data_IF_593114874995
#
_entry.id   IF_593114874995
#
_cell.length_a   1.000
_cell.length_b   1.000
_cell.length_c   1.000
_cell.angle_alpha   90.00
_cell.angle_beta   90.00
_cell.angle_gamma   90.00
#
_symmetry.space_group_name_H-M   'P 1'
#
loop_
_entity.id
_entity.type
_entity.pdbx_description
1 polymer ?
#
# COMPACT_ATOMS: atom_id res chain seq x y z
N UNK A 1 -34.09 -10.70 -22.16
CA UNK A 1 -33.02 -10.20 -21.35
C UNK A 1 -33.48 -9.04 -21.06
N UNK A 2 -33.32 -9.35 -19.50
CA UNK A 2 -33.61 -8.02 -18.48
C UNK A 2 -32.38 -7.19 -18.78
N UNK A 3 -32.62 -6.03 -19.07
CA UNK A 3 -31.67 -4.86 -19.08
C UNK A 3 -30.62 -4.21 -18.12
N UNK A 4 -29.54 -5.66 -17.89
CA UNK A 4 -28.44 -4.99 -16.58
C UNK A 4 -28.06 -3.36 -16.57
N UNK A 5 -28.40 -3.01 -17.50
CA UNK A 5 -28.20 -1.35 -17.28
C UNK A 5 -29.09 -0.64 -15.82
N UNK A 6 -30.34 -1.47 -15.44
CA UNK A 6 -31.49 -0.77 -14.27
C UNK A 6 -30.56 -1.27 -12.93
N UNK A 7 -29.83 -2.23 -12.73
CA UNK A 7 -29.50 -2.48 -11.31
C UNK A 7 -28.81 -1.69 -11.06
N UNK A 8 -28.07 -0.99 -11.16
CA UNK A 8 -26.59 -0.14 -10.76
C UNK A 8 -27.33 1.53 -11.09
N UNK A 9 -28.43 1.22 -11.83
CA UNK A 9 -29.17 2.75 -12.10
C UNK A 9 -29.80 3.12 -10.82
N UNK A 10 -30.49 2.00 -10.22
CA UNK A 10 -31.48 1.97 -8.76
C UNK A 10 -30.50 2.51 -7.57
N UNK A 11 -29.34 1.78 -7.89
CA UNK A 11 -28.58 1.97 -6.45
C UNK A 11 -28.13 3.38 -5.68
N UNK A 12 -28.38 3.60 -4.75
CA UNK A 12 -27.86 5.03 -4.27
C UNK A 12 -26.98 4.97 -2.70
N UNK A 13 -26.85 6.29 -2.46
CA UNK A 13 -26.07 6.20 -1.13
C UNK A 13 -24.81 5.26 -0.72
N UNK A 14 -24.15 5.47 0.33
CA UNK A 14 -23.23 4.68 0.64
C UNK A 14 -22.45 2.94 0.22
N UNK A 15 -21.62 3.10 -0.71
CA UNK A 15 -20.97 1.64 -0.82
C UNK A 15 -20.71 1.06 0.06
N UNK A 16 -21.40 -0.70 0.51
CA UNK A 16 -21.03 -1.19 1.58
C UNK A 16 -19.27 -1.37 2.04
N UNK A 17 -18.63 -1.43 0.64
CA UNK A 17 -17.04 -1.81 0.83
C UNK A 17 -16.67 -1.20 -0.38
N UNK A 18 -15.40 -0.47 0.22
CA UNK A 18 -14.60 -0.10 -1.18
C UNK A 18 -13.49 -0.90 -1.47
N UNK A 19 -13.25 -0.80 -2.74
CA UNK A 19 -12.45 -1.67 -3.55
C UNK A 19 -10.93 -1.62 -3.05
N UNK A 20 -10.63 -0.99 -1.82
CA UNK A 20 -9.47 -1.31 -0.81
C UNK A 20 -9.74 -1.91 0.10
N UNK A 21 -10.75 -2.48 -0.10
CA UNK A 21 -10.94 -4.05 0.91
C UNK A 21 -10.29 -5.14 -0.42
N UNK A 22 -9.18 -5.83 -0.25
CA UNK A 22 -8.24 -6.75 -0.81
C UNK A 22 -9.05 -7.99 -1.36
N UNK A 23 -10.16 -8.47 -0.27
CA UNK A 23 -11.04 -9.57 -0.49
C UNK A 23 -12.02 -9.12 -1.86
N UNK A 24 -13.12 -8.00 -1.97
CA UNK A 24 -13.56 -7.44 -2.89
C UNK A 24 -12.52 -7.36 -4.05
N UNK A 25 -11.84 -6.71 -4.31
CA UNK A 25 -10.54 -6.29 -5.18
C UNK A 25 -10.32 -7.74 -5.83
N UNK A 26 -10.51 -8.84 -5.37
CA UNK A 26 -9.84 -10.02 -5.55
C UNK A 26 -11.17 -10.52 -6.16
N UNK A 27 -11.98 -10.63 -5.63
CA UNK A 27 -13.44 -11.37 -6.10
C UNK A 27 -13.53 -10.46 -7.52
N UNK A 28 -13.71 -9.09 -7.36
CA UNK A 28 -14.02 -8.35 -8.38
C UNK A 28 -13.44 -8.62 -9.89
N UNK A 29 -12.00 -8.47 -9.47
CA UNK A 29 -10.89 -9.05 -10.57
C UNK A 29 -11.08 -10.30 -11.10
N UNK A 30 -11.37 -11.34 -10.29
CA UNK A 30 -11.50 -12.75 -10.65
C UNK A 30 -12.87 -13.12 -11.44
N UNK A 31 -13.98 -12.17 -11.16
CA UNK A 31 -15.71 -12.39 -11.41
C UNK A 31 -15.51 -12.07 -13.01
N UNK A 32 -14.73 -11.15 -13.54
CA UNK A 32 -14.86 -9.92 -14.16
C UNK A 32 -13.68 -10.27 -15.38
N UNK A 33 -13.63 -10.94 -16.50
CA UNK A 33 -12.33 -10.88 -17.55
C UNK A 33 -12.29 -9.35 -17.80
N UNK A 34 -13.20 -8.90 -18.24
CA UNK A 34 -13.53 -7.44 -19.34
C UNK A 34 -12.93 -6.40 -17.89
N UNK A 35 -13.04 -6.52 -16.64
CA UNK A 35 -12.51 -5.52 -15.55
C UNK A 35 -11.06 -5.82 -15.34
N UNK A 36 -10.84 -7.24 -15.59
CA UNK A 36 -9.25 -7.62 -15.11
C UNK A 36 -8.48 -6.98 -15.94
N UNK A 37 -9.33 -6.97 -17.29
CA UNK A 37 -8.36 -6.73 -18.49
C UNK A 37 -8.36 -5.36 -18.66
N UNK A 38 -8.98 -4.38 -18.17
CA UNK A 38 -9.15 -3.34 -18.55
C UNK A 38 -8.17 -2.72 -17.54
N UNK A 39 -8.04 -3.13 -16.15
CA UNK A 39 -7.74 -2.79 -15.09
C UNK A 39 -5.76 -2.57 -15.37
N UNK A 40 -5.61 -4.14 -15.82
CA UNK A 40 -3.96 -4.21 -16.11
C UNK A 40 -3.63 -3.50 -17.20
N UNK A 41 -4.69 -3.20 -18.17
CA UNK A 41 -4.17 -1.90 -19.56
C UNK A 41 -3.43 -0.91 -18.78
N UNK A 42 -4.93 -0.33 -18.21
CA UNK A 42 -4.46 0.68 -17.05
C UNK A 42 -3.22 1.15 -16.61
N UNK A 43 -2.62 -0.17 -15.25
CA UNK A 43 -1.73 -0.13 -14.56
C UNK A 43 -0.37 -0.02 -15.52
N UNK A 44 -0.26 -1.21 -16.87
CA UNK A 44 0.92 -1.39 -17.47
C UNK A 44 0.88 -0.46 -18.25
N UNK A 45 -0.24 0.44 -18.76
CA UNK A 45 0.10 1.66 -19.70
C UNK A 45 -0.18 1.05 -21.16
N UNK A 46 -0.68 0.02 -21.39
CA UNK A 46 -0.68 -0.69 -22.55
C UNK A 46 -2.34 -0.64 -23.08
N UNK A 47 -2.35 -0.76 -24.69
CA UNK A 47 -3.84 -1.17 -25.11
C UNK A 47 -4.67 -2.19 -24.71
N UNK A 48 -5.70 -2.50 -24.87
CA UNK A 48 -6.35 -3.40 -24.41
C UNK A 48 -6.10 -4.73 -25.25
N UNK A 49 -5.96 -4.33 -26.45
CA UNK A 49 -5.62 -5.63 -27.96
C UNK A 49 -4.02 -6.08 -27.47
N UNK A 50 -3.17 -5.40 -26.81
CA UNK A 50 -2.08 -5.99 -26.69
C UNK A 50 -1.97 -6.65 -25.50
N UNK A 51 -3.01 -7.25 -24.74
CA UNK A 51 -3.47 -8.00 -24.09
C UNK A 51 -4.11 -9.25 -24.41
N UNK A 52 -3.10 -10.24 -25.01
CA UNK A 52 -3.79 -11.33 -25.39
C UNK A 52 -4.68 -12.86 -24.45
N UNK A 53 -3.88 -12.88 -23.18
CA UNK A 53 -3.99 -13.91 -22.42
C UNK A 53 -4.15 -13.12 -20.80
N UNK A 54 -5.14 -13.64 -20.03
CA UNK A 54 -4.64 -13.02 -18.54
C UNK A 54 -5.31 -14.28 -17.95
N UNK A 55 -4.39 -14.79 -16.98
CA UNK A 55 -4.58 -16.02 -15.97
C UNK A 55 -4.07 -15.73 -14.62
N UNK A 56 -5.17 -15.88 -13.59
CA UNK A 56 -5.13 -15.87 -12.05
C UNK A 56 -4.01 -16.92 -11.86
N UNK A 57 -3.16 -16.85 -11.09
CA UNK A 57 -2.49 -18.04 -10.92
C UNK A 57 -2.75 -18.59 -9.47
N UNK A 58 -3.30 -17.62 -9.03
CA UNK A 58 -4.27 -17.65 -7.17
C UNK A 58 -4.99 -18.11 -7.21
N UNK A 59 -6.34 -18.39 -7.55
CA UNK A 59 -7.73 -18.18 -7.61
C UNK A 59 -8.30 -18.35 -6.06
N UNK A 60 -9.56 -16.88 -5.59
CA UNK A 60 -10.16 -18.07 -4.59
C UNK A 60 -11.03 -18.46 -4.74
N UNK A 61 -10.90 -19.70 -3.70
CA UNK A 61 -11.25 -21.28 -4.00
C UNK A 61 -12.38 -20.91 -2.79
N UNK A 62 -13.92 -21.12 -3.49
CA UNK A 62 -14.94 -20.73 -2.73
C UNK A 62 -15.27 -21.65 -1.91
N UNK A 63 -15.21 -21.78 -0.15
CA UNK A 63 -15.64 -22.72 0.65
C UNK A 63 -14.52 -23.24 1.34
N UNK A 64 -13.78 -22.26 0.97
CA UNK A 64 -12.04 -22.86 2.00
C UNK A 64 -12.65 -21.61 3.78
N UNK A 65 -12.35 -22.96 4.53
CA UNK A 65 -12.80 -22.30 5.97
C UNK A 65 -11.83 -20.88 6.03
N UNK A 66 -12.71 -19.67 7.10
CA UNK A 66 -12.15 -18.74 6.87
C UNK A 66 -11.26 -18.75 8.00
N UNK A 67 -11.03 -19.85 8.97
CA UNK A 67 -10.16 -20.18 10.20
C UNK A 67 -8.94 -20.24 9.37
N UNK A 68 -8.44 -20.12 8.27
CA UNK A 68 -6.71 -19.99 7.77
C UNK A 68 -6.34 -18.94 8.17
N UNK A 69 -5.34 -18.13 8.65
CA UNK A 69 -4.98 -17.24 9.20
C UNK A 69 -4.09 -17.07 8.28
N UNK A 70 -3.79 -17.54 6.90
CA UNK A 70 -2.98 -17.38 5.66
C UNK A 70 -4.06 -16.76 4.73
N UNK A 71 -4.41 -15.08 4.79
CA UNK A 71 -5.26 -14.39 3.59
C UNK A 71 -3.63 -14.31 2.70
N UNK A 72 -3.49 -14.64 1.81
CA UNK A 72 -2.98 -14.51 0.77
C UNK A 72 -3.63 -13.66 -0.15
N UNK A 73 -3.70 -12.46 0.10
CA UNK A 73 -4.35 -11.64 -0.53
C UNK A 73 -4.02 -10.86 -1.71
N UNK A 74 -2.60 -10.92 -2.42
CA UNK A 74 -2.30 -10.66 -3.42
C UNK A 74 -2.89 -11.36 -5.10
N UNK A 75 -3.00 -10.44 -6.37
CA UNK A 75 -3.12 -11.18 -6.99
C UNK A 75 -2.15 -11.46 -8.07
N UNK A 76 -2.04 -12.34 -8.45
CA UNK A 76 -1.03 -13.09 -9.58
C UNK A 76 -1.81 -13.11 -10.76
N UNK A 77 -0.96 -12.79 -11.65
CA UNK A 77 -1.34 -13.07 -12.99
C UNK A 77 -0.27 -13.24 -13.86
N UNK A 78 -0.08 -14.49 -15.12
CA UNK A 78 0.19 -14.35 -16.11
C UNK A 78 -0.36 -13.75 -17.33
N UNK A 79 0.52 -12.83 -17.52
CA UNK A 79 -0.08 -12.16 -18.84
C UNK A 79 1.10 -12.50 -20.38
N UNK A 80 -0.09 -12.95 -21.38
CA UNK A 80 0.55 -13.31 -22.58
C UNK A 80 1.15 -14.61 -22.42
N UNK A 81 1.56 -15.12 -21.36
CA UNK A 81 2.31 -16.26 -21.08
C UNK A 81 3.78 -16.04 -20.76
N UNK A 82 3.87 -14.87 -20.81
CA UNK A 82 5.48 -14.57 -20.59
C UNK A 82 6.07 -13.50 -19.68
N UNK A 83 4.96 -12.87 -18.91
CA UNK A 83 5.30 -12.04 -17.59
C UNK A 83 4.24 -12.53 -16.42
N UNK A 84 5.14 -12.23 -15.42
CA UNK A 84 4.40 -12.47 -14.10
C UNK A 84 3.97 -10.81 -13.13
N UNK A 85 3.03 -10.55 -13.26
CA UNK A 85 2.27 -9.56 -12.52
C UNK A 85 2.03 -9.86 -10.98
N UNK A 86 2.33 -9.23 -9.90
CA UNK A 86 1.94 -9.54 -8.80
C UNK A 86 1.07 -8.13 -8.07
N UNK A 87 -0.32 -7.55 -8.06
CA UNK A 87 -0.95 -7.30 -7.81
C UNK A 87 -1.26 -6.97 -5.98
N UNK A 88 -1.04 -6.29 -5.05
CA UNK A 88 -0.72 -6.12 -3.61
C UNK A 88 -1.60 -4.71 -3.10
N UNK A 89 -3.27 -4.94 -2.78
CA UNK A 89 -3.77 -4.02 -2.21
C UNK A 89 -3.23 -3.37 -0.64
N UNK A 90 -2.79 -2.40 -0.28
CA UNK A 90 -1.93 -2.24 1.05
C UNK A 90 -2.74 -1.02 1.74
N UNK A 91 -3.76 -1.13 3.09
CA UNK A 91 -4.31 0.49 3.58
C UNK A 91 -3.92 0.44 4.68
N UNK A 92 -2.86 -0.01 5.22
CA UNK A 92 -2.14 0.55 6.85
C UNK A 92 -0.74 0.42 6.04
N UNK A 93 0.02 1.85 6.48
CA UNK A 93 1.04 1.73 6.60
C UNK A 93 2.12 1.28 7.67
N UNK A 94 2.79 -0.03 7.98
CA UNK A 94 3.40 -0.69 8.68
C UNK A 94 5.13 0.04 8.45
N UNK A 95 5.43 1.34 8.18
CA UNK A 95 6.59 1.87 8.33
C UNK A 95 7.48 0.36 7.31
N UNK A 96 7.49 -0.39 7.01
CA UNK A 96 8.25 -1.67 6.25
C UNK A 96 7.93 -1.85 4.52
N UNK A 97 6.97 -0.90 4.30
CA UNK A 97 6.38 -1.55 2.80
C UNK A 97 7.58 -1.58 1.37
N UNK A 98 8.79 -0.38 1.99
CA UNK A 98 9.48 -0.88 0.84
C UNK A 98 10.40 -2.04 0.72
N UNK A 99 10.67 -2.91 2.06
CA UNK A 99 11.39 -4.31 2.32
C UNK A 99 10.26 -4.77 1.72
N UNK A 100 8.79 -4.85 2.48
CA UNK A 100 8.15 -6.01 2.26
C UNK A 100 7.58 -6.04 0.73
N UNK A 101 7.52 -5.14 -0.30
CA UNK A 101 7.05 -5.07 -1.67
C UNK A 101 8.79 -5.54 -2.50
N UNK A 102 9.53 -5.25 -2.13
CA UNK A 102 11.27 -5.91 -3.05
C UNK A 102 11.10 -7.33 -2.29
N UNK A 103 10.54 -7.62 -1.06
CA UNK A 103 10.71 -8.93 -0.61
C UNK A 103 10.09 -10.17 -1.46
N UNK A 104 8.29 -9.33 -1.71
CA UNK A 104 7.43 -10.25 -2.44
C UNK A 104 7.77 -10.30 -4.22
N UNK A 105 8.18 -9.23 -4.65
CA UNK A 105 9.12 -9.09 -5.78
C UNK A 105 10.26 -9.63 -6.14
N UNK A 106 11.21 -10.38 -5.14
CA UNK A 106 12.01 -11.85 -5.19
C UNK A 106 11.65 -12.53 -5.40
N UNK A 107 10.71 -12.99 -4.81
CA UNK A 107 9.89 -14.08 -4.55
C UNK A 107 9.21 -14.68 -5.69
N UNK A 108 8.52 -13.34 -6.10
CA UNK A 108 7.59 -13.35 -7.98
C UNK A 108 8.49 -13.97 -9.06
N UNK A 109 9.74 -13.14 -8.73
CA UNK A 109 10.93 -13.26 -9.64
C UNK A 109 11.82 -14.52 -9.57
N UNK A 110 12.03 -15.10 -8.64
CA UNK A 110 12.58 -16.57 -8.28
C UNK A 110 12.00 -17.84 -8.81
N UNK A 111 11.25 -17.78 -9.98
CA UNK A 111 10.32 -18.58 -10.49
C UNK A 111 11.19 -20.11 -11.54
N UNK A 112 12.36 -20.03 -11.44
CA UNK A 112 12.74 -21.03 -12.58
C UNK A 112 12.93 -22.42 -11.49
N UNK A 113 12.89 -23.36 -12.68
CA UNK A 113 12.92 -24.84 -11.48
C UNK A 113 14.43 -25.04 -11.40
N UNK A 114 15.04 -26.03 -11.19
CA UNK A 114 16.00 -27.22 -11.01
C UNK A 114 16.11 -27.59 -12.48
N UNK A 115 17.53 -26.82 -13.03
CA UNK A 115 17.54 -27.09 -14.98
C UNK A 115 16.98 -26.33 -15.61
N UNK A 116 16.52 -25.20 -14.97
CA UNK A 116 15.94 -24.15 -15.97
C UNK A 116 17.29 -22.65 -16.42
N UNK A 117 17.53 -22.40 -17.72
CA UNK A 117 18.37 -21.40 -17.77
C UNK A 117 18.36 -20.50 -17.23
N UNK A 118 19.00 -19.48 -16.56
CA UNK A 118 18.50 -17.91 -16.43
C UNK A 118 17.84 -16.80 -17.12
N UNK A 119 18.17 -17.11 -18.02
CA UNK A 119 17.30 -16.43 -19.33
C UNK A 119 15.89 -16.58 -19.71
N UNK A 120 15.38 -17.65 -18.89
CA UNK A 120 14.31 -18.33 -18.93
C UNK A 120 13.21 -17.61 -17.73
N UNK A 121 13.89 -17.07 -16.73
CA UNK A 121 13.25 -16.23 -15.89
C UNK A 121 12.47 -15.66 -16.43
N UNK A 122 10.81 -15.09 -16.05
CA UNK A 122 10.14 -14.63 -16.71
C UNK A 122 9.92 -12.95 -16.05
N UNK A 123 9.79 -12.01 -16.47
CA UNK A 123 9.76 -10.52 -16.27
C UNK A 123 8.58 -10.38 -15.13
N UNK A 124 9.02 -9.65 -14.24
CA UNK A 124 7.81 -9.74 -13.27
C UNK A 124 7.91 -8.35 -12.70
N UNK A 125 6.34 -8.13 -12.48
CA UNK A 125 6.17 -6.82 -11.99
C UNK A 125 5.39 -7.14 -10.78
N UNK A 126 6.03 -6.31 -10.01
CA UNK A 126 5.85 -5.92 -8.85
C UNK A 126 4.43 -4.94 -8.49
N UNK A 127 3.04 -4.76 -8.80
CA UNK A 127 2.19 -3.53 -8.58
C UNK A 127 1.73 -3.37 -7.21
N UNK A 128 2.09 -2.31 -6.41
CA UNK A 128 1.67 -2.00 -4.91
C UNK A 128 0.46 -0.74 -5.22
N UNK A 129 -0.68 -1.16 -4.47
CA UNK A 129 -1.91 -0.02 -4.72
C UNK A 129 -2.51 0.38 -3.18
N UNK A 130 -1.51 1.48 -3.05
CA UNK A 130 -1.47 2.08 -1.67
C UNK A 130 -2.60 3.18 -1.13
N UNK A 131 -2.95 3.15 0.03
CA UNK A 131 -3.80 4.32 0.58
C UNK A 131 -2.81 5.28 1.70
N UNK A 132 -1.94 5.13 1.30
CA UNK A 132 -0.75 6.17 2.40
C UNK A 132 0.15 6.28 0.96
N UNK A 133 0.87 7.27 1.17
CA UNK A 133 1.63 7.77 0.30
C UNK A 133 3.36 7.42 1.14
N UNK A 134 4.03 6.66 0.16
CA UNK A 134 4.97 6.25 0.65
C UNK A 134 6.47 7.23 0.90
N UNK A 135 6.53 7.88 -0.22
CA UNK A 135 7.42 8.69 -0.31
C UNK A 135 6.79 10.28 -0.01
N UNK A 136 6.30 10.78 1.33
CA UNK A 136 6.24 12.21 1.25
C UNK A 136 7.03 13.78 0.55
N UNK A 137 8.29 13.31 0.42
CA UNK A 137 9.14 14.31 0.29
C UNK A 137 8.90 14.22 -1.53
N UNK A 138 8.65 13.28 -1.87
CA UNK A 138 8.80 13.35 -3.78
C UNK A 138 7.32 12.14 -4.12
N UNK A 139 6.20 13.00 -3.69
CA UNK A 139 4.85 12.35 -4.22
C UNK A 139 4.54 12.09 -5.28
N UNK A 140 4.40 11.44 -6.00
CA UNK A 140 3.78 10.86 -7.31
C UNK A 140 2.38 9.67 -7.04
N UNK A 141 1.59 9.85 -8.13
CA UNK A 141 0.27 9.33 -8.37
C UNK A 141 0.82 8.27 -8.58
N UNK A 142 1.79 7.39 -9.53
CA UNK A 142 1.87 6.46 -10.55
C UNK A 142 3.45 6.38 -10.43
N UNK A 143 4.35 5.82 -9.52
CA UNK A 143 5.92 5.59 -9.92
C UNK A 143 6.19 3.72 -10.49
N UNK A 144 7.02 4.18 -11.44
CA UNK A 144 8.06 2.40 -11.15
C UNK A 144 9.38 2.39 -11.15
N UNK A 145 9.77 1.80 -10.58
CA UNK A 145 11.53 1.76 -9.77
C UNK A 145 11.59 0.17 -10.63
N UNK A 146 12.85 0.35 -11.03
CA UNK A 146 13.93 -0.62 -11.74
C UNK A 146 15.45 -0.42 -11.40
N UNK A 147 15.98 -2.29 -11.48
CA UNK A 147 17.72 -1.59 -11.48
C UNK A 147 18.16 -1.09 -12.04
N UNK A 148 18.68 -0.03 -11.49
CA UNK A 148 19.70 1.10 -12.76
C UNK A 148 21.40 0.76 -11.97
N UNK A 149 21.87 1.10 -12.79
CA UNK A 149 23.25 1.89 -12.57
C UNK A 149 23.20 3.43 -12.45
N UNK A 150 23.93 3.39 -10.47
CA UNK A 150 23.34 4.58 -9.93
C UNK A 150 24.33 5.91 -10.35
N UNK A 151 25.43 5.53 -11.04
CA UNK A 151 25.88 6.80 -11.78
C UNK A 151 25.70 7.15 -12.86
N UNK A 152 25.60 6.17 -14.11
CA UNK A 152 25.13 6.50 -15.11
C UNK A 152 23.45 6.47 -16.04
N UNK A 153 22.84 6.05 -15.22
CA UNK A 153 21.43 5.04 -14.93
C UNK A 153 21.06 4.47 -16.17
N UNK A 154 22.00 3.99 -16.15
CA UNK A 154 21.48 2.02 -17.37
C UNK A 154 21.08 1.31 -16.78
N UNK A 155 19.77 0.71 -17.42
CA UNK A 155 19.20 -0.27 -17.03
C UNK A 155 19.89 -1.39 -16.81
N UNK A 156 19.74 -2.09 -15.52
CA UNK A 156 20.84 -3.36 -15.06
C UNK A 156 19.99 -5.18 -16.11
N UNK A 157 18.37 -4.63 -16.03
CA UNK A 157 17.72 -5.60 -16.80
C UNK A 157 15.96 -4.55 -16.61
N UNK A 158 15.35 -5.42 -17.80
CA UNK A 158 13.75 -4.82 -17.48
C UNK A 158 12.98 -5.82 -17.22
N UNK A 159 13.64 -7.21 -16.59
CA UNK A 159 12.58 -7.70 -16.53
C UNK A 159 12.33 -8.07 -14.68
N UNK A 160 12.77 -6.95 -13.91
CA UNK A 160 12.19 -6.66 -12.33
C UNK A 160 11.97 -5.46 -12.46
N UNK A 161 10.39 -5.16 -11.80
CA UNK A 161 9.82 -4.06 -11.70
C UNK A 161 8.70 -3.89 -10.54
N UNK A 162 9.49 -3.03 -9.80
CA UNK A 162 8.03 -2.39 -8.98
C UNK A 162 7.27 -1.15 -8.87
N UNK A 163 6.06 -0.93 -9.27
CA UNK A 163 5.39 -0.01 -9.19
C UNK A 163 4.36 0.12 -8.00
N UNK A 164 4.19 1.75 -7.82
CA UNK A 164 3.31 2.42 -6.57
C UNK A 164 2.50 2.82 -7.25
N UNK A 165 1.12 2.63 -7.15
CA UNK A 165 -0.27 2.99 -7.56
C UNK A 165 -0.72 4.09 -5.81
N UNK A 166 -0.23 5.32 -5.75
CA UNK A 166 -1.00 6.07 -4.55
C UNK A 166 -1.92 6.48 -4.78
N UNK A 167 -3.51 5.92 -4.20
CA UNK A 167 -4.74 6.25 -4.07
C UNK A 167 -4.83 7.79 -3.18
N UNK A 168 -4.32 8.63 -2.35
CA UNK A 168 -4.34 9.84 -2.33
C UNK A 168 -3.50 10.91 -3.11
N UNK A 169 -2.82 10.46 -4.23
CA UNK A 169 -2.25 11.00 -4.76
C UNK A 169 -2.90 11.25 -6.69
N UNK A 170 -4.55 11.32 -6.75
CA UNK A 170 -4.96 10.73 -7.82
C UNK A 170 -4.97 12.32 -8.83
N UNK A 171 -4.91 13.36 -7.55
CA UNK A 171 -4.78 14.90 -8.50
C UNK A 171 -3.52 14.96 -9.04
N UNK A 172 -2.26 14.16 -8.99
CA UNK A 172 -1.24 14.09 -9.58
C UNK A 172 -1.02 13.31 -10.67
N UNK A 173 -1.83 12.38 -11.15
CA UNK A 173 -2.04 12.01 -12.37
C UNK A 173 -1.65 12.81 -13.52
N UNK A 174 -0.25 11.77 -14.32
CA UNK A 174 0.11 12.48 -15.51
C UNK A 174 -0.90 12.23 -16.95
N UNK A 175 -0.58 12.65 -17.66
CA UNK A 175 -1.59 12.88 -19.14
C UNK A 175 -1.37 11.37 -19.79
N UNK A 176 -0.64 10.46 -19.23
CA UNK A 176 -0.49 8.92 -19.84
C UNK A 176 -1.09 8.58 -19.06
N UNK A 177 -0.93 8.46 -17.67
CA UNK A 177 -2.39 7.95 -16.77
C UNK A 177 -3.94 8.14 -16.96
N UNK A 178 -3.71 9.37 -17.19
CA UNK A 178 -5.29 9.66 -17.82
C UNK A 178 -5.49 9.09 -19.07
N UNK A 179 -4.37 8.99 -19.91
CA UNK A 179 -4.98 8.30 -21.34
C UNK A 179 -4.98 6.44 -21.14
N UNK A 180 -4.65 6.34 -20.15
CA UNK A 180 -4.75 4.43 -19.83
C UNK A 180 -6.21 4.41 -18.85
N UNK A 181 -6.45 5.71 -18.57
CA UNK A 181 -7.70 5.89 -17.18
C UNK A 181 -7.53 5.75 -16.10
N UNK A 182 -5.96 5.13 -15.68
CA UNK A 182 -5.41 4.68 -14.17
C UNK A 182 -6.32 5.70 -13.15
N UNK A 183 -6.65 6.96 -13.52
CA UNK A 183 -6.82 7.92 -12.21
C UNK A 183 -8.17 8.03 -12.06
N UNK A 184 -8.78 7.08 -13.25
CA UNK A 184 -10.47 7.01 -12.95
C UNK A 184 -10.63 5.14 -12.28
N UNK A 185 -9.55 4.47 -12.71
CA UNK A 185 -9.54 3.56 -11.41
C UNK A 185 -8.99 3.41 -10.31
N UNK A 186 -8.20 4.12 -10.08
CA UNK A 186 -8.12 4.62 -8.84
C UNK A 186 -9.12 5.37 -7.82
N UNK A 187 -10.06 6.04 -8.54
CA UNK A 187 -10.72 6.89 -8.31
C UNK A 187 -11.79 5.79 -7.88
N UNK A 188 -12.22 4.89 -8.34
CA UNK A 188 -12.80 3.73 -8.41
C UNK A 188 -12.62 3.31 -7.07
N UNK A 189 -11.34 2.98 -6.59
CA UNK A 189 -10.71 1.90 -5.47
C UNK A 189 -11.39 2.81 -4.27
N UNK A 190 -10.86 4.71 -4.39
CA UNK A 190 -12.02 5.67 -3.14
C UNK A 190 -13.18 5.60 -3.37
N UNK A 191 -14.27 5.25 -4.32
CA UNK A 191 -15.13 5.87 -4.26
C UNK A 191 -15.98 5.12 -2.70
N UNK A 192 -16.78 5.95 -2.42
CA UNK A 192 -17.96 5.95 -1.43
C UNK A 192 -19.29 5.58 -1.50
N UNK A 193 -19.58 6.35 -2.72
CA UNK A 193 -21.13 6.27 -2.91
C UNK A 193 -21.28 5.50 -4.10
N UNK A 194 -22.68 4.69 -4.23
CA UNK A 194 -23.06 4.31 -5.54
C UNK A 194 -23.15 5.45 -6.91
N UNK A 195 -23.27 6.68 -6.52
CA UNK A 195 -23.37 7.83 -7.37
C UNK A 195 -21.78 8.12 -7.79
N UNK A 196 -20.69 7.92 -7.12
CA UNK A 196 -19.27 7.99 -7.50
C UNK A 196 -19.24 6.83 -8.29
N UNK A 197 -19.29 5.37 -8.45
CA UNK A 197 -19.27 4.46 -9.00
C UNK A 197 -19.91 4.66 -10.43
N UNK A 198 -21.64 5.64 -10.57
CA UNK A 198 -22.21 5.84 -11.93
C UNK A 198 -21.17 6.28 -12.70
N UNK A 199 -20.52 7.45 -12.09
CA UNK A 199 -20.16 8.98 -12.45
C UNK A 199 -18.42 7.77 -13.16
N UNK A 200 -17.89 7.26 -12.54
CA UNK A 200 -16.60 6.61 -13.08
C UNK A 200 -17.60 5.75 -14.22
N UNK A 201 -18.35 4.56 -13.90
CA UNK A 201 -18.50 3.46 -15.16
C UNK A 201 -18.92 4.26 -16.30
N UNK A 202 -19.30 5.80 -16.67
CA UNK A 202 -19.44 6.36 -18.02
C UNK A 202 -18.17 6.11 -18.59
N UNK A 203 -17.25 6.34 -18.45
CA UNK A 203 -15.84 6.40 -18.79
C UNK A 203 -15.25 5.97 -19.78
N UNK A 204 -15.80 4.41 -19.42
CA UNK A 204 -15.47 3.18 -20.39
C UNK A 204 -16.19 1.76 -20.15
N UNK A 205 -15.88 0.82 -20.83
CA UNK A 205 -16.80 -0.42 -20.58
C UNK A 205 -15.76 -0.74 -19.62
N UNK A 206 -15.02 -1.48 -19.40
CA UNK A 206 -14.29 -1.72 -18.19
C UNK A 206 -14.62 -1.33 -17.08
N UNK A 207 -14.75 0.07 -16.58
CA UNK A 207 -14.94 0.87 -15.81
C UNK A 207 -16.55 0.50 -14.92
N UNK A 208 -17.31 0.32 -16.36
CA UNK A 208 -19.01 0.10 -16.26
C UNK A 208 -19.09 -1.51 -15.55
N UNK A 209 -18.00 -2.53 -16.12
CA UNK A 209 -18.44 -3.62 -16.04
C UNK A 209 -17.87 -3.46 -14.36
N UNK A 210 -17.33 -2.91 -14.14
CA UNK A 210 -16.41 -3.20 -12.72
C UNK A 210 -17.27 -2.52 -11.87
N UNK A 211 -17.95 -1.54 -12.21
CA UNK A 211 -18.96 -0.96 -11.43
C UNK A 211 -20.04 -1.65 -10.95
N UNK A 212 -20.76 -2.42 -12.14
CA UNK A 212 -21.86 -3.61 -11.77
C UNK A 212 -21.02 -4.81 -11.30
N UNK A 213 -19.86 -5.12 -11.47
CA UNK A 213 -19.64 -6.56 -10.91
C UNK A 213 -19.60 -6.63 -8.97
N UNK A 214 -19.23 -5.06 -9.11
CA UNK A 214 -18.95 -4.40 -7.37
C UNK A 214 -20.24 -4.83 -6.98
N UNK A 215 -21.42 -3.97 -7.85
CA UNK A 215 -23.11 -4.00 -7.19
C UNK A 215 -23.14 -5.34 -6.91
N UNK A 216 -23.03 -6.30 -7.85
CA UNK A 216 -23.38 -7.71 -7.91
C UNK A 216 -22.81 -8.50 -6.61
N UNK A 217 -21.49 -8.21 -6.68
CA UNK A 217 -20.88 -8.96 -5.62
C UNK A 217 -20.79 -8.77 -4.26
N UNK A 218 -21.12 -7.18 -3.69
CA UNK A 218 -21.43 -7.05 -2.55
C UNK A 218 -22.90 -6.85 -2.09
N UNK A 219 -23.63 -7.44 -2.82
CA UNK A 219 -25.23 -8.39 -2.66
C UNK A 219 -25.02 -9.66 -2.02
N UNK A 220 -23.82 -10.57 -2.15
CA UNK A 220 -23.63 -11.83 -1.89
C UNK A 220 -23.45 -11.88 -0.70
N UNK A 221 -24.35 -12.75 0.33
CA UNK A 221 -23.98 -13.17 1.34
C UNK A 221 -22.44 -13.49 1.76
N UNK A 222 -22.02 -14.65 1.65
CA UNK A 222 -20.83 -15.00 1.78
C UNK A 222 -19.78 -13.98 1.25
N UNK A 223 -19.86 -13.07 0.34
CA UNK A 223 -18.58 -11.88 0.18
C UNK A 223 -18.77 -10.94 1.23
N UNK A 224 -19.80 -10.61 1.54
CA UNK A 224 -20.16 -9.73 2.95
C UNK A 224 -19.72 -10.08 3.92
N UNK A 225 -19.66 -11.22 4.51
CA UNK A 225 -19.27 -11.64 5.39
C UNK A 225 -17.67 -12.09 5.51
N UNK A 226 -16.95 -11.91 4.20
CA UNK A 226 -15.64 -12.10 4.02
C UNK A 226 -15.00 -10.90 4.53
N UNK A 227 -15.85 -9.93 4.06
CA UNK A 227 -14.88 -8.44 3.80
C UNK A 227 -15.49 -7.87 4.80
N UNK A 228 -16.42 -8.57 5.43
CA UNK A 228 -16.54 -7.34 6.73
C UNK A 228 -15.63 -8.17 7.52
N UNK A 229 -15.06 -9.45 8.03
CA UNK A 229 -13.95 -9.97 8.61
C UNK A 229 -13.00 -9.58 8.41
N UNK A 230 -12.35 -9.07 7.14
CA UNK A 230 -11.30 -8.43 6.54
C UNK A 230 -11.40 -7.18 7.25
N UNK A 231 -12.33 -6.34 6.78
CA UNK A 231 -12.22 -4.81 7.51
C UNK A 231 -12.03 -5.00 9.20
N UNK A 232 -12.79 -6.09 10.15
CA UNK A 232 -12.50 -5.85 11.46
C UNK A 232 -11.36 -6.37 11.36
N UNK A 233 -10.24 -7.22 10.86
CA UNK A 233 -9.45 -7.41 11.11
C UNK A 233 -8.24 -6.19 11.10
N UNK A 234 -8.44 -5.31 9.61
CA UNK A 234 -8.03 -4.32 9.53
C UNK A 234 -7.87 -2.87 10.34
N UNK A 235 -8.91 -2.78 11.64
CA UNK A 235 -9.69 -1.83 12.19
C UNK A 235 -8.51 -2.35 13.19
N UNK A 236 -8.74 -3.73 14.08
CA UNK A 236 -7.95 -4.28 15.26
C UNK A 236 -6.68 -4.27 14.88
N UNK A 237 -5.57 -4.43 13.68
CA UNK A 237 -4.33 -3.88 13.31
C UNK A 237 -4.21 -2.21 13.57
N UNK A 238 -5.13 -1.82 13.13
CA UNK A 238 -4.57 0.11 13.13
C UNK A 238 -4.99 0.34 14.12
N UNK A 239 -5.73 -0.52 15.31
CA UNK A 239 -5.97 -0.22 16.69
C UNK A 239 -4.95 -0.41 17.24
N UNK A 240 -3.82 -1.71 17.03
CA UNK A 240 -2.55 -2.20 17.99
C UNK A 240 -1.73 -1.37 17.51
N UNK A 241 -1.62 -0.68 16.18
CA UNK A 241 -0.51 0.38 16.06
C UNK A 241 -0.42 1.68 16.82
N UNK A 242 -1.50 1.83 16.64
CA UNK A 242 -2.03 3.45 17.33
C UNK A 242 -1.88 3.21 18.19
N UNK A 243 -2.20 2.25 18.98
CA UNK A 243 -1.56 2.34 20.68
C UNK A 243 -0.43 1.76 21.16
N UNK A 244 0.17 1.27 20.96
CA UNK A 244 1.53 0.72 20.31
C UNK A 244 2.48 1.93 20.59
N UNK A 245 2.58 2.48 18.99
CA UNK A 245 2.58 4.17 19.08
C UNK A 245 2.28 5.02 20.00
N UNK A 246 1.27 5.02 20.67
CA UNK A 246 0.62 5.88 21.80
C UNK A 246 1.53 5.78 23.05
N UNK A 247 1.63 4.78 23.64
CA UNK A 247 2.59 3.95 24.76
C UNK A 247 3.75 4.21 24.35
N UNK A 248 4.61 3.51 23.29
CA UNK A 248 6.28 4.21 22.67
C UNK A 248 6.35 5.67 23.28
N UNK A 249 5.39 6.32 22.84
CA UNK A 249 5.72 7.76 23.09
C UNK A 249 5.50 8.14 24.58
N UNK A 250 5.01 7.58 25.21
CA UNK A 250 4.64 7.99 27.05
C UNK A 250 6.08 7.21 27.37
N UNK A 251 6.30 6.01 27.03
CA UNK A 251 7.60 5.40 27.93
C UNK A 251 8.85 6.12 27.56
N UNK A 252 8.83 6.56 26.17
CA UNK A 252 10.05 7.26 25.85
C UNK A 252 10.04 8.69 26.44
N UNK A 253 8.61 9.69 26.35
CA UNK A 253 9.16 10.94 27.43
C UNK A 253 9.13 10.63 28.90
N UNK A 254 8.50 9.31 29.45
CA UNK A 254 8.71 9.22 30.87
C UNK A 254 10.67 8.52 31.22
N UNK A 255 11.08 7.97 30.19
CA UNK A 255 12.54 7.62 30.42
C UNK A 255 13.11 8.63 30.16
N UNK A 256 13.14 9.50 28.86
CA UNK A 256 13.99 11.09 28.57
C UNK A 256 13.80 12.17 29.91
N UNK A 257 12.09 11.87 30.52
CA UNK A 257 12.49 13.56 31.99
C UNK A 257 13.30 12.56 32.96
N UNK A 258 13.22 11.24 33.28
CA UNK A 258 14.00 10.38 34.42
C UNK A 258 15.74 10.61 33.97
N UNK A 259 15.87 10.37 32.52
CA UNK A 259 17.75 10.60 32.13
C UNK A 259 17.84 11.96 32.30
N UNK A 260 16.78 12.74 31.98
CA UNK A 260 17.19 14.31 31.98
C UNK A 260 17.48 15.00 33.65
N UNK A 261 16.55 14.27 34.68
CA UNK A 261 16.40 14.52 35.85
C UNK A 261 17.70 14.22 36.52
N UNK A 262 18.31 12.94 36.26
CA UNK A 262 19.43 12.01 36.74
C UNK A 262 20.95 12.37 35.79
N UNK A 263 21.08 13.03 34.70
CA UNK A 263 21.76 14.00 33.92
C UNK A 263 22.02 15.45 34.85
N UNK A 264 21.15 15.69 35.36
CA UNK A 264 21.06 17.45 35.89
C UNK A 264 21.68 17.13 36.93
N UNK A 265 20.88 16.09 37.99
CA UNK A 265 21.54 16.28 39.29
C UNK A 265 23.40 15.43 39.33
N UNK A 266 23.24 14.91 38.75
CA UNK A 266 24.81 14.61 38.05
C UNK A 266 26.01 16.07 38.24
N UNK A 267 25.42 16.52 37.05
CA UNK A 267 25.93 17.60 36.92
C UNK A 267 25.92 18.82 38.11
N UNK A 268 24.88 19.17 38.62
CA UNK A 268 24.83 19.88 39.90
C UNK A 268 25.83 19.15 41.17
N UNK A 269 25.93 17.97 40.94
CA UNK A 269 26.88 17.45 42.26
C UNK A 269 28.08 17.98 41.64
N UNK A 270 28.81 17.19 40.77
CA UNK A 270 30.03 17.97 40.02
C UNK A 270 30.59 19.50 40.01
N UNK A 271 29.13 20.25 39.90
CA UNK A 271 29.94 21.50 40.23
C UNK A 271 29.67 21.69 41.50
N UNK A 272 29.00 21.50 42.76
CA UNK A 272 29.02 21.54 44.04
C UNK A 272 30.60 20.97 44.38
N UNK A 273 31.04 20.10 43.94
CA UNK A 273 32.01 19.21 44.81
C UNK A 273 33.44 20.32 43.92
N UNK A 274 33.40 20.71 43.21
CA UNK A 274 34.07 22.14 42.21
C UNK A 274 34.24 23.37 42.78
N UNK A 275 32.69 23.23 43.79
CA UNK A 275 32.93 25.15 44.58
C UNK A 275 32.00 25.84 43.75
N UNK A 276 31.40 25.45 42.66
CA UNK A 276 31.19 26.25 41.26
C UNK A 276 29.98 26.55 41.76
N UNK A 277 29.44 27.52 42.29
CA UNK A 277 27.73 27.72 43.12
C UNK A 277 26.97 28.18 41.92
N UNK A 278 27.91 29.26 41.47
CA UNK A 278 27.55 30.14 40.06
C UNK A 278 26.59 29.43 39.00
N UNK A 279 27.83 28.43 39.03
CA UNK A 279 27.72 27.88 37.50
C UNK A 279 26.05 26.97 37.83
N UNK A 280 25.93 26.20 39.14
CA UNK A 280 24.89 25.62 39.82
C UNK A 280 23.58 26.49 39.46
N UNK A 281 23.20 27.75 39.88
CA UNK A 281 22.10 28.67 39.72
C UNK A 281 21.85 28.49 37.99
N UNK A 282 23.39 28.48 37.49
CA UNK A 282 23.07 29.12 35.47
C UNK A 282 22.60 27.81 34.78
N UNK A 283 23.09 26.72 35.45
CA UNK A 283 22.69 25.56 34.48
C UNK A 283 21.12 25.13 34.95
N UNK A 284 20.97 25.83 35.61
CA UNK A 284 19.31 25.82 36.06
C UNK A 284 18.57 26.51 34.77
N UNK A 285 18.64 27.84 34.96
CA UNK A 285 17.86 28.65 33.70
C UNK A 285 18.58 28.62 32.01
N UNK A 286 19.80 28.42 32.16
CA UNK A 286 20.49 28.35 31.02
C UNK A 286 20.40 27.22 30.10
N UNK A 287 19.49 26.77 29.19
CA UNK A 287 19.93 25.36 28.62
C UNK A 287 21.05 25.66 27.61
N UNK A 288 21.74 26.68 27.10
CA UNK A 288 22.83 26.27 26.03
C UNK A 288 24.23 25.74 26.87
N UNK A 289 23.63 26.41 27.97
CA UNK A 289 25.06 26.74 29.06
C UNK A 289 25.44 25.37 29.71
N UNK A 290 24.06 24.70 30.37
CA UNK A 290 23.86 23.43 30.78
C UNK A 290 24.23 21.86 29.50
N UNK A 291 23.91 21.97 28.08
CA UNK A 291 24.63 21.51 26.80
C UNK A 291 26.40 21.46 26.96
N UNK A 292 26.40 22.57 27.10
CA UNK A 292 28.35 22.83 26.85
C UNK A 292 29.00 22.11 28.02
N UNK A 293 28.24 22.18 29.30
CA UNK A 293 28.72 21.24 30.44
C UNK A 293 28.75 19.82 30.50
N UNK A 294 27.42 19.24 30.07
CA UNK A 294 26.94 17.86 29.56
C UNK A 294 28.10 17.30 28.66
N UNK A 295 28.59 18.27 27.68
CA UNK A 295 29.80 17.52 26.69
C UNK A 295 30.76 17.49 27.53
N UNK A 296 31.07 18.43 28.32
CA UNK A 296 32.62 18.87 28.61
C UNK A 296 32.88 17.71 29.96
N UNK A 297 31.57 17.32 30.51
CA UNK A 297 31.67 16.32 31.79
C UNK A 297 31.71 15.06 31.15
N UNK A 298 30.77 15.17 29.73
CA UNK A 298 30.49 13.32 29.55
C UNK A 298 29.36 12.73 30.23
N UNK A 299 28.43 13.69 30.09
CA UNK A 299 27.36 12.98 31.04
C UNK A 299 26.18 13.28 29.95
#
# INVERSE_FOLDING_TARGET
MANFTSILDEASGPVPYQLTNDYLFRTVMQKNQTVLKGFVSALLHISEEEIRSLEIMNPIVLGEDLDSKEFILDLKILLNSNQAINIEVQVLNYDDWPERSLTYLCRAFDSLKHGDDYIDVLPTHHISILKFTLFPQHPEFYSTNMLMNVRNHQLYTGKFQLSVLDLNKIHLATEEDKKYQLDYWAALFVAKTWEDFKMIAEKSEPLKEAAKTVYAVSAEEDIRLRCEARRRYEEDRAFLITSGRKQGIKEGKSIGFQEGEAKLSSLITLLMEQNRLDDVKRVTSDLAYRRELYEKYNL
#
